data_IF_467303447695
#
_entry.id   IF_467303447695
#
_cell.length_a   1.000
_cell.length_b   1.000
_cell.length_c   1.000
_cell.angle_alpha   90.00
_cell.angle_beta   90.00
_cell.angle_gamma   90.00
#
_symmetry.space_group_name_H-M   'P 1'
#
loop_
_entity.id
_entity.type
_entity.pdbx_description
1 polymer ?
#
# COMPACT_ATOMS: atom_id res chain seq x y z
N UNK A 1 14.78 9.27 -1.66
CA UNK A 1 14.84 8.43 -0.77
C UNK A 1 15.26 7.34 -0.83
N UNK A 2 15.64 6.38 -0.16
CA UNK A 2 16.01 4.92 0.06
C UNK A 2 14.98 4.73 1.47
N UNK A 3 13.94 3.58 1.29
CA UNK A 3 13.34 3.33 2.16
C UNK A 3 13.43 1.87 3.00
N UNK A 4 13.75 1.45 4.07
CA UNK A 4 13.93 0.01 4.49
C UNK A 4 12.72 -0.51 4.96
N UNK A 5 11.60 -1.11 4.65
CA UNK A 5 10.74 -1.76 4.54
C UNK A 5 10.59 -3.61 5.04
N UNK A 6 11.29 -4.15 5.39
CA UNK A 6 11.20 -5.43 5.20
C UNK A 6 10.78 -6.16 6.54
N UNK A 7 10.79 -5.57 7.43
CA UNK A 7 10.15 -5.60 8.70
C UNK A 7 8.67 -5.61 8.74
N UNK A 8 8.03 -4.67 7.54
CA UNK A 8 6.73 -3.66 7.68
C UNK A 8 5.81 -4.86 6.46
N UNK A 9 6.59 -5.22 5.79
CA UNK A 9 5.72 -5.90 5.02
C UNK A 9 4.63 -6.85 5.05
N UNK A 10 4.47 -7.93 6.42
CA UNK A 10 3.34 -8.53 7.10
C UNK A 10 2.26 -7.54 7.24
N UNK A 11 2.90 -5.98 7.87
CA UNK A 11 1.53 -4.99 8.39
C UNK A 11 1.12 -3.87 7.53
N UNK A 12 1.96 -4.09 6.39
CA UNK A 12 1.31 -3.15 5.26
C UNK A 12 0.06 -3.49 5.02
N UNK A 13 -1.00 -2.29 5.09
CA UNK A 13 -2.99 -2.74 4.77
C UNK A 13 -2.97 -3.32 3.52
N UNK A 14 -2.24 -2.76 2.23
CA UNK A 14 -1.86 -3.56 1.16
C UNK A 14 -1.36 -4.69 0.74
N UNK A 15 -0.90 -5.30 1.80
CA UNK A 15 -0.95 -6.51 1.63
C UNK A 15 1.37 -6.56 1.65
N UNK A 16 1.84 -8.03 1.30
CA UNK A 16 3.17 -8.33 0.93
C UNK A 16 3.51 -7.59 -0.62
N UNK A 17 2.65 -8.56 -1.59
CA UNK A 17 2.27 -8.30 -2.93
C UNK A 17 2.96 -7.42 -3.35
N UNK A 18 2.42 -5.64 -3.29
CA UNK A 18 3.47 -4.35 -3.86
C UNK A 18 4.46 -4.17 -3.38
N UNK A 19 4.92 -4.76 -2.05
CA UNK A 19 6.11 -4.32 -1.60
C UNK A 19 7.39 -5.48 -2.57
N UNK A 20 6.98 -6.69 -2.55
CA UNK A 20 7.52 -7.46 -2.96
C UNK A 20 7.74 -7.16 -4.38
N UNK A 21 6.82 -6.83 -5.29
CA UNK A 21 6.79 -6.83 -6.58
C UNK A 21 7.84 -5.23 -7.19
N UNK A 22 7.62 -4.67 -6.45
CA UNK A 22 8.15 -3.54 -6.33
C UNK A 22 9.55 -3.45 -5.85
N UNK A 23 10.22 -3.37 -5.04
CA UNK A 23 11.38 -4.18 -4.27
C UNK A 23 12.77 -3.57 -5.20
N UNK A 24 13.28 -2.72 -4.66
CA UNK A 24 14.68 -1.88 -5.44
C UNK A 24 13.98 -1.19 -6.62
N UNK A 25 13.01 -0.45 -6.62
CA UNK A 25 12.43 0.88 -7.10
C UNK A 25 12.11 1.94 -7.02
N UNK A 26 11.75 2.62 -8.01
CA UNK A 26 11.37 4.22 -7.19
C UNK A 26 9.77 3.38 -7.78
N UNK A 27 9.02 3.88 -6.45
CA UNK A 27 7.75 3.32 -6.59
C UNK A 27 6.84 4.89 -5.91
N UNK A 28 7.27 5.91 -6.33
CA UNK A 28 6.72 7.26 -6.34
C UNK A 28 5.13 7.44 -6.89
N UNK A 29 5.07 6.83 -8.26
CA UNK A 29 3.69 6.69 -8.77
C UNK A 29 2.77 6.09 -8.25
N UNK A 30 3.53 5.13 -8.47
CA UNK A 30 2.64 3.75 -7.02
C UNK A 30 2.03 4.19 -5.87
N UNK A 31 2.74 4.86 -5.05
CA UNK A 31 2.81 5.72 -3.86
C UNK A 31 1.51 6.44 -4.05
N UNK A 32 1.76 7.67 -5.00
CA UNK A 32 0.57 8.39 -5.05
C UNK A 32 -0.58 8.20 -5.34
N UNK A 33 -0.65 6.79 -6.38
CA UNK A 33 -2.04 6.35 -6.96
C UNK A 33 -2.48 5.61 -5.71
N UNK A 34 -2.22 4.72 -4.78
CA UNK A 34 -2.67 3.93 -3.87
C UNK A 34 -3.01 4.59 -2.53
N UNK A 35 -2.13 5.81 -2.19
CA UNK A 35 -1.74 6.29 -0.71
C UNK A 35 -3.03 7.39 -0.49
N UNK A 36 -3.66 7.93 0.45
CA UNK A 36 -3.78 9.24 0.80
C UNK A 36 -2.57 9.48 1.17
N UNK A 37 -2.80 11.30 1.14
CA UNK A 37 -1.57 12.51 1.55
C UNK A 37 -0.87 12.38 3.00
N UNK A 38 -2.25 11.53 3.64
CA UNK A 38 -1.82 11.49 4.98
C UNK A 38 -0.96 10.18 5.49
N UNK A 39 -0.34 9.22 4.12
CA UNK A 39 0.04 8.35 4.23
C UNK A 39 1.74 8.97 4.34
N UNK A 40 2.25 10.01 3.93
CA UNK A 40 3.42 10.16 4.12
C UNK A 40 4.53 10.74 5.04
N UNK A 41 3.41 10.83 6.01
CA UNK A 41 3.98 10.55 7.40
C UNK A 41 4.53 9.27 8.21
N UNK A 42 4.32 8.50 7.49
CA UNK A 42 4.66 7.35 8.30
C UNK A 42 5.66 6.54 7.19
N UNK A 43 6.74 7.52 6.08
CA UNK A 43 7.19 7.05 5.73
C UNK A 43 8.97 6.97 6.29
N UNK A 44 9.23 8.63 7.11
CA UNK A 44 10.08 8.93 7.80
C UNK A 44 10.69 7.46 8.98
N UNK A 45 9.80 6.73 9.91
CA UNK A 45 10.23 5.53 10.95
C UNK A 45 10.89 4.38 9.65
N UNK A 46 10.93 4.75 8.13
CA UNK A 46 11.58 3.74 7.40
C UNK A 46 13.12 3.98 6.85
N UNK A 47 13.15 5.37 6.90
CA UNK A 47 14.30 6.43 6.01
C UNK A 47 15.21 6.05 6.23
N UNK A 48 16.40 5.32 5.27
CA UNK A 48 17.54 4.65 5.75
C UNK A 48 18.49 5.82 5.72
N UNK A 49 18.55 7.28 5.78
CA UNK A 49 19.38 8.06 5.55
C UNK A 49 20.04 8.39 3.61
N UNK A 50 19.69 7.45 3.27
CA UNK A 50 20.40 7.05 1.78
C UNK A 50 19.16 7.74 1.09
N UNK A 51 19.89 8.38 0.09
CA UNK A 51 19.30 9.38 -1.23
C UNK A 51 19.95 8.18 -2.40
N UNK A 52 19.15 8.57 -3.31
CA UNK A 52 19.18 7.97 -4.64
C UNK A 52 19.82 9.78 -5.59
N UNK A 53 20.78 9.38 -6.01
CA UNK A 53 22.00 9.83 -6.91
C UNK A 53 21.60 9.96 -8.17
N UNK A 54 21.52 11.07 -8.86
CA UNK A 54 20.84 11.24 -10.57
C UNK A 54 19.39 10.85 -10.87
N UNK A 55 18.46 10.79 -10.14
CA UNK A 55 17.50 10.29 -10.38
C UNK A 55 17.23 11.58 -11.10
N UNK A 56 16.19 11.19 -12.50
CA UNK A 56 15.32 12.07 -13.41
C UNK A 56 13.54 11.51 -13.58
N UNK A 57 13.23 12.10 -13.73
CA UNK A 57 11.79 12.30 -13.75
C UNK A 57 11.44 11.77 -14.53
N UNK A 58 10.65 11.00 -15.32
CA UNK A 58 10.31 11.19 -16.63
C UNK A 58 9.17 12.66 -17.14
N UNK A 59 9.18 12.92 -18.11
CA UNK A 59 7.99 13.86 -18.70
C UNK A 59 6.49 13.00 -18.57
N UNK A 60 6.08 11.89 -18.30
CA UNK A 60 5.01 11.32 -18.56
C UNK A 60 4.57 11.33 -16.70
N UNK A 61 5.81 11.15 -15.85
CA UNK A 61 5.88 11.02 -14.58
C UNK A 61 5.34 12.46 -13.97
N UNK A 62 6.10 13.67 -14.32
CA UNK A 62 5.89 14.98 -13.90
C UNK A 62 4.27 14.98 -13.87
N UNK A 63 3.81 15.59 -15.76
CA UNK A 63 2.22 15.23 -15.97
C UNK A 63 1.88 14.52 -14.96
N UNK A 64 1.58 13.50 -14.45
CA UNK A 64 1.35 12.70 -13.81
C UNK A 64 0.88 12.84 -12.37
N UNK A 65 2.02 13.29 -11.97
CA UNK A 65 2.23 14.13 -10.70
C UNK A 65 1.39 15.15 -10.19
N UNK A 66 1.82 15.77 -11.62
CA UNK A 66 0.84 18.00 -11.38
C UNK A 66 -0.68 17.28 -11.53
N UNK A 67 -1.00 16.60 -12.02
CA UNK A 67 -2.98 16.21 -12.22
C UNK A 67 -3.19 15.49 -11.21
N UNK A 68 -2.28 14.66 -10.59
CA UNK A 68 -2.94 14.06 -9.38
C UNK A 68 -3.06 14.89 -7.68
N UNK A 69 -2.28 15.98 -8.20
CA UNK A 69 -2.42 17.07 -6.75
C UNK A 69 -3.60 18.31 -7.09
N UNK A 70 -3.78 18.58 -8.54
CA UNK A 70 -4.76 19.40 -8.81
C UNK A 70 -5.73 18.58 -8.46
N UNK A 71 -6.19 17.69 -9.10
CA UNK A 71 -7.44 16.86 -8.73
C UNK A 71 -7.55 16.58 -6.57
N UNK A 72 -6.83 16.31 -6.21
CA UNK A 72 -6.53 16.27 -5.25
C UNK A 72 -7.19 17.95 -4.34
N UNK A 73 -6.69 18.49 -4.63
CA UNK A 73 -6.95 19.92 -4.47
C UNK A 73 -7.98 20.48 -4.38
N UNK A 74 -8.78 19.92 -5.61
CA UNK A 74 -10.14 20.26 -6.29
C UNK A 74 -10.95 19.67 -5.62
N UNK A 75 -10.71 18.76 -4.27
CA UNK A 75 -11.64 17.44 -3.89
C UNK A 75 -11.91 16.09 -4.70
N UNK A 76 -11.75 16.13 -5.93
CA UNK A 76 -12.01 15.66 -6.93
C UNK A 76 -12.94 13.76 -6.91
N UNK A 77 -11.90 13.32 -5.44
CA UNK A 77 -11.83 12.17 -5.09
C UNK A 77 -12.81 11.64 -4.02
N UNK A 78 -13.24 10.28 -4.39
CA UNK A 78 -14.26 10.27 -3.18
C UNK A 78 -13.18 9.67 -1.91
N UNK A 79 -13.97 10.29 -0.50
CA UNK A 79 -13.10 9.54 0.53
C UNK A 79 -13.90 8.26 1.31
N UNK A 80 -14.13 6.97 0.15
CA UNK A 80 -14.51 5.82 0.46
C UNK A 80 -13.29 5.12 1.80
N UNK A 81 -13.54 4.62 2.80
CA UNK A 81 -12.59 3.90 3.17
C UNK A 81 -12.35 2.31 3.04
N UNK A 82 -10.78 2.24 2.79
CA UNK A 82 -10.26 1.19 2.04
C UNK A 82 -10.12 0.17 3.23
N UNK A 83 -11.62 -0.42 4.05
CA UNK A 83 -10.67 -1.47 4.78
C UNK A 83 -10.89 -2.65 4.42
N UNK A 84 -10.09 -4.01 4.52
CA UNK A 84 -10.47 -5.39 4.30
C UNK A 84 -11.37 -5.56 5.56
N UNK A 85 -12.35 -6.12 4.52
CA UNK A 85 -13.44 -6.89 5.34
C UNK A 85 -12.82 -8.01 5.25
N UNK A 86 -12.39 -8.68 6.81
CA UNK A 86 -11.53 -9.96 7.24
C UNK A 86 -12.98 -11.20 6.79
N UNK A 87 -13.29 -11.65 6.05
CA UNK A 87 -14.06 -12.67 5.36
C UNK A 87 -13.62 -13.83 6.57
N UNK A 88 -15.08 -13.86 7.10
CA UNK A 88 -14.98 -14.80 8.55
C UNK A 88 -14.86 -16.49 8.42
N UNK A 89 -14.72 -16.84 6.97
CA UNK A 89 -14.95 -18.22 6.40
C UNK A 89 -14.08 -19.21 5.59
N UNK A 90 -13.00 -18.61 5.67
CA UNK A 90 -11.83 -19.36 5.93
C UNK A 90 -11.07 -20.40 7.17
N UNK A 91 -12.21 -20.80 7.59
CA UNK A 91 -12.02 -22.12 8.40
C UNK A 91 -13.12 -23.31 8.64
N UNK A 92 -12.82 -24.08 7.18
CA UNK A 92 -13.61 -25.30 6.41
C UNK A 92 -13.48 -26.06 7.76
N UNK A 93 -14.24 -26.83 8.70
CA UNK A 93 -14.55 -28.12 9.16
C UNK A 93 -13.54 -29.13 9.33
N UNK A 94 -13.57 -29.00 11.01
CA UNK A 94 -13.49 -30.36 11.60
C UNK A 94 -14.89 -31.02 12.50
N UNK A 95 -15.41 -32.08 11.76
CA UNK A 95 -16.28 -32.90 11.86
C UNK A 95 -16.08 -33.59 13.66
N UNK A 96 -17.12 -33.47 14.14
CA UNK A 96 -17.10 -34.41 15.61
C UNK A 96 -18.47 -34.49 14.94
N UNK A 97 -18.25 -36.06 14.99
CA UNK A 97 -19.61 -37.05 15.08
C UNK A 97 -20.54 -36.69 16.80
N UNK A 98 -21.93 -36.66 16.35
CA UNK A 98 -22.44 -36.71 17.64
C UNK A 98 -23.66 -37.73 17.32
N UNK A 99 -23.78 -38.68 17.83
CA UNK A 99 -24.31 -39.84 18.17
C UNK A 99 -26.14 -39.83 17.77
N UNK A 100 -26.89 -41.07 17.42
CA UNK A 100 -28.26 -41.13 17.48
C UNK A 100 -28.58 -41.94 18.24
N UNK A 101 -29.29 -41.33 19.48
CA UNK A 101 -29.49 -42.06 20.41
C UNK A 101 -31.44 -41.94 20.69
N UNK A 102 -32.19 -42.40 20.33
CA UNK A 102 -33.72 -42.65 21.13
C UNK A 102 -34.64 -41.86 20.40
#
# INVERSE_FOLDING_TARGET
>A
MVYYVSEWVKDHPGGDAPLLSFAGRDVTDAFIAYHPGTAWKHLDQFFTSYYVKDFVVSEISKDYRRIANEFTRLELFEKKGHGRKLDKYAMGERGQSGSIDG
#
